data_IF_394550012946
#
_entry.id   IF_394550012946
#
_cell.length_a   1.000
_cell.length_b   1.000
_cell.length_c   1.000
_cell.angle_alpha   90.00
_cell.angle_beta   90.00
_cell.angle_gamma   90.00
#
_symmetry.space_group_name_H-M   'P 1'
#
loop_
_entity.id
_entity.type
_entity.pdbx_description
1 polymer ?
#
# COMPACT_ATOMS: atom_id res chain seq x y z
N UNK A 1 20.93 -12.46 -31.03
CA UNK A 1 19.17 -12.13 -30.95
C UNK A 1 18.96 -12.87 -29.03
N UNK A 2 19.81 -13.55 -28.09
CA UNK A 2 19.42 -13.67 -26.81
C UNK A 2 19.87 -12.78 -25.88
N UNK A 3 20.49 -11.49 -26.23
CA UNK A 3 20.41 -10.34 -25.39
C UNK A 3 19.22 -9.22 -25.63
N UNK A 4 18.57 -9.64 -26.61
CA UNK A 4 17.13 -8.75 -27.34
C UNK A 4 16.27 -8.98 -26.39
N UNK A 5 16.17 -10.69 -26.31
CA UNK A 5 14.92 -11.63 -25.56
C UNK A 5 15.04 -11.10 -23.55
N UNK A 6 16.45 -10.43 -23.17
CA UNK A 6 16.53 -10.80 -21.47
C UNK A 6 16.32 -9.00 -21.81
N UNK A 7 16.75 -8.48 -22.40
CA UNK A 7 16.20 -6.91 -22.00
C UNK A 7 14.61 -6.60 -22.12
N UNK A 8 14.03 -7.80 -23.13
CA UNK A 8 12.09 -7.20 -23.38
C UNK A 8 12.06 -8.06 -22.07
N UNK A 9 12.17 -9.37 -21.36
CA UNK A 9 11.96 -9.65 -19.96
C UNK A 9 12.04 -9.45 -18.93
N UNK A 10 13.24 -8.54 -19.05
CA UNK A 10 13.43 -7.73 -17.97
C UNK A 10 12.81 -6.38 -17.54
N UNK A 11 12.14 -5.66 -18.98
CA UNK A 11 11.34 -4.29 -18.71
C UNK A 11 10.34 -4.68 -18.64
N UNK A 12 9.01 -5.84 -18.97
CA UNK A 12 8.46 -6.34 -19.06
C UNK A 12 7.95 -6.96 -17.61
N UNK A 13 8.88 -7.61 -16.69
CA UNK A 13 8.96 -8.09 -15.52
C UNK A 13 8.77 -6.37 -14.47
N UNK A 14 9.64 -5.43 -14.85
CA UNK A 14 9.84 -4.14 -13.96
C UNK A 14 8.45 -3.46 -14.00
N UNK A 15 7.53 -3.39 -15.61
CA UNK A 15 6.26 -2.85 -15.28
C UNK A 15 4.74 -3.43 -14.60
N UNK A 16 5.49 -5.04 -14.97
CA UNK A 16 4.14 -5.60 -14.23
C UNK A 16 4.48 -5.36 -12.26
N UNK A 17 5.60 -5.08 -12.54
CA UNK A 17 5.65 -4.61 -10.21
C UNK A 17 4.99 -3.42 -10.27
N UNK A 18 5.75 -2.61 -11.00
CA UNK A 18 5.29 -1.72 -10.75
C UNK A 18 3.55 -1.27 -10.98
N UNK A 19 3.26 -2.04 -12.03
CA UNK A 19 1.81 -2.12 -11.70
C UNK A 19 1.05 -2.31 -10.93
N UNK A 20 1.47 -3.79 -10.31
CA UNK A 20 0.95 -4.57 -9.16
C UNK A 20 1.11 -3.78 -7.77
N UNK A 21 2.15 -3.09 -7.65
CA UNK A 21 2.19 -2.34 -6.34
C UNK A 21 1.16 -1.03 -6.64
N UNK A 22 1.14 -0.26 -7.33
CA UNK A 22 0.13 0.99 -7.99
C UNK A 22 -1.09 0.23 -7.46
N UNK A 23 -1.60 -0.66 -7.99
CA UNK A 23 -2.85 -1.46 -8.03
C UNK A 23 -2.89 -2.09 -6.17
N UNK A 24 -1.81 -2.17 -5.74
CA UNK A 24 -2.36 -2.55 -3.93
C UNK A 24 -2.46 -1.52 -3.63
N UNK A 25 -1.82 -0.01 -4.18
CA UNK A 25 -2.54 0.77 -3.19
C UNK A 25 -3.60 1.42 -3.67
N UNK A 26 -3.68 1.33 -4.94
CA UNK A 26 -5.89 1.57 -4.87
C UNK A 26 -6.56 0.55 -4.31
N UNK A 27 -6.57 -0.41 -4.47
CA UNK A 27 -6.89 -1.21 -3.44
C UNK A 27 -7.07 -1.05 -2.00
N UNK A 28 -6.13 -0.65 -1.45
CA UNK A 28 -6.19 -0.63 0.07
C UNK A 28 -6.86 0.67 0.52
N UNK A 29 -7.13 1.46 -0.12
CA UNK A 29 -7.80 2.65 -0.07
C UNK A 29 -9.16 2.36 -0.93
N UNK A 30 -10.12 1.76 -1.79
CA UNK A 30 -11.12 1.48 -1.74
C UNK A 30 -11.66 0.32 -0.67
N UNK A 31 -10.86 -0.81 -0.06
CA UNK A 31 -11.10 -1.95 0.64
C UNK A 31 -11.20 -1.31 1.68
N UNK A 32 -10.06 -0.50 2.84
CA UNK A 32 -10.39 -0.05 4.10
C UNK A 32 -11.32 0.85 4.09
N UNK A 33 -11.98 -0.11 5.01
CA UNK A 33 -13.68 0.79 5.26
C UNK A 33 -12.99 1.79 6.11
N UNK A 34 -13.31 3.31 5.83
CA UNK A 34 -13.60 4.24 7.01
C UNK A 34 -14.19 3.66 8.15
N UNK A 35 -15.29 2.89 8.40
CA UNK A 35 -15.47 2.41 9.71
C UNK A 35 -15.40 1.09 10.53
N UNK A 36 -14.39 0.59 9.83
CA UNK A 36 -13.65 -0.69 10.01
C UNK A 36 -11.90 -0.33 10.78
N UNK A 37 -11.56 0.45 10.88
CA UNK A 37 -10.26 1.83 11.82
C UNK A 37 -11.26 1.89 13.01
N UNK A 38 -11.37 1.09 13.54
CA UNK A 38 -12.23 1.15 15.27
C UNK A 38 -13.69 2.64 15.05
N UNK A 39 -14.25 3.09 13.70
CA UNK A 39 -15.24 4.03 13.27
C UNK A 39 -14.39 5.39 13.68
N UNK A 40 -12.95 5.27 13.30
CA UNK A 40 -12.16 6.53 13.18
C UNK A 40 -12.10 6.93 11.52
N UNK A 41 -12.54 7.70 11.22
CA UNK A 41 -12.41 8.26 9.50
C UNK A 41 -10.72 9.23 9.12
N UNK A 42 -10.04 8.41 9.26
CA UNK A 42 -8.77 8.72 9.19
C UNK A 42 -8.29 8.19 8.46
N UNK A 43 -7.19 9.00 7.32
CA UNK A 43 -6.40 8.37 6.21
C UNK A 43 -5.82 6.54 6.73
N UNK A 44 -5.65 5.85 6.06
CA UNK A 44 -4.97 4.80 6.25
C UNK A 44 -3.28 4.70 6.36
N UNK A 45 -2.63 6.54 6.01
CA UNK A 45 -1.93 6.81 5.63
C UNK A 45 -0.97 7.31 6.97
N UNK A 46 -2.15 7.77 7.41
CA UNK A 46 -2.05 8.60 8.61
C UNK A 46 -1.71 8.09 9.75
N UNK A 47 -0.69 8.57 10.37
CA UNK A 47 0.05 8.19 11.86
C UNK A 47 -1.53 8.20 12.90
N UNK A 48 -1.66 7.02 13.87
CA UNK A 48 -2.98 7.11 14.94
C UNK A 48 -2.36 7.86 16.04
N UNK A 49 -2.94 8.63 16.53
CA UNK A 49 -2.36 9.13 17.81
C UNK A 49 -2.50 8.24 18.89
N UNK A 50 -1.83 7.96 19.59
CA UNK A 50 -2.01 7.17 21.21
C UNK A 50 -3.14 7.46 22.05
N UNK A 51 -4.28 7.12 22.05
CA UNK A 51 -5.13 7.24 23.17
C UNK A 51 -4.72 7.57 24.45
N UNK A 52 -5.28 8.68 25.07
CA UNK A 52 -5.05 10.01 25.84
C UNK A 52 -5.01 8.42 27.21
N UNK A 53 -5.59 7.59 27.11
CA UNK A 53 -5.56 6.53 28.40
C UNK A 53 -3.93 5.62 28.11
N UNK A 54 -3.66 5.72 27.21
CA UNK A 54 -2.60 4.62 27.26
C UNK A 54 -0.78 5.25 27.14
N UNK A 55 -1.29 6.61 26.74
CA UNK A 55 -0.14 7.35 26.78
C UNK A 55 1.03 7.30 28.18
N UNK A 56 0.02 6.89 29.67
CA UNK A 56 0.97 6.14 30.56
C UNK A 56 2.15 4.87 30.56
N UNK A 57 2.21 4.36 29.45
CA UNK A 57 2.09 3.00 28.87
C UNK A 57 3.34 3.00 27.78
N UNK A 58 3.35 4.02 26.83
CA UNK A 58 4.29 4.01 25.41
C UNK A 58 5.02 5.61 25.91
#
# INVERSE_FOLDING_TARGET
>A
MFFLQYKIEKQQRNYGQLIRIIASILYTYIWVPAEKTGGTNISPIKSIPIRTELQKYF
#
